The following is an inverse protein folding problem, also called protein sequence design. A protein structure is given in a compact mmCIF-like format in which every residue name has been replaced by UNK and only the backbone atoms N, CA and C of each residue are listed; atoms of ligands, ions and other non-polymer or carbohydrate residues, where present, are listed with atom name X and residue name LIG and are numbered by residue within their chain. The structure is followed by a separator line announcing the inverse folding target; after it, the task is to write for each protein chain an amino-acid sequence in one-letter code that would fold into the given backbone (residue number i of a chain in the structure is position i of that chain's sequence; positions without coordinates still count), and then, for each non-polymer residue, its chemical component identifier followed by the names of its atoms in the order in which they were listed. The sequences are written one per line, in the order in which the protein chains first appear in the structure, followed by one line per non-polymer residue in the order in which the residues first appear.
data_IF_775602486757
#
_entry.id   IF_775602486757
#
_cell.length_a   1.000
_cell.length_b   1.000
_cell.length_c   1.000
_cell.angle_alpha   90.00
_cell.angle_beta   90.00
_cell.angle_gamma   90.00
#
_symmetry.space_group_name_H-M   'P 1'
#
loop_
_entity.id
_entity.type
_entity.pdbx_description
1 polymer ?
#
# COMPACT_ATOMS: atom_id res chain seq x y z
N UNK A 1 1.89 60.18 -6.45
CA UNK A 1 2.81 59.66 -8.29
C UNK A 1 3.29 58.99 -8.32
N UNK A 2 3.44 58.03 -8.80
CA UNK A 2 2.71 57.21 -10.09
C UNK A 2 2.71 55.92 -10.13
N UNK A 3 1.00 55.18 -9.93
CA UNK A 3 0.62 54.60 -11.07
C UNK A 3 1.54 54.03 -12.43
N UNK A 4 1.73 52.19 -12.59
CA UNK A 4 1.65 52.00 -14.00
C UNK A 4 0.54 50.98 -13.88
N UNK A 5 -0.63 51.13 -14.61
CA UNK A 5 -1.63 50.01 -14.75
C UNK A 5 -0.22 49.25 -16.26
N UNK A 6 -0.61 47.60 -16.19
CA UNK A 6 -0.18 46.92 -17.36
C UNK A 6 -1.33 46.35 -17.10
N UNK A 7 -1.87 46.42 -18.37
CA UNK A 7 -3.11 45.72 -19.02
C UNK A 7 -2.07 44.18 -19.90
N UNK A 8 -2.73 43.45 -19.05
CA UNK A 8 -2.18 42.07 -20.07
C UNK A 8 -3.64 41.29 -20.60
N UNK A 9 -3.53 41.65 -22.30
CA UNK A 9 -4.18 41.08 -22.76
C UNK A 9 -5.13 40.04 -23.26
N UNK A 10 -6.64 40.31 -22.44
CA UNK A 10 -7.58 39.05 -22.98
C UNK A 10 -7.74 38.59 -24.19
N UNK A 11 -6.91 37.33 -24.58
CA UNK A 11 -7.44 37.03 -25.80
C UNK A 11 -8.31 35.68 -25.49
N UNK A 12 -9.20 35.76 -25.53
CA UNK A 12 -10.71 35.03 -26.18
C UNK A 12 -10.04 34.05 -27.15
N UNK A 13 -9.68 32.70 -26.81
CA UNK A 13 -9.79 31.38 -27.41
C UNK A 13 -10.99 30.72 -27.63
N UNK A 14 -11.95 30.95 -28.44
CA UNK A 14 -13.14 30.36 -28.40
C UNK A 14 -12.76 29.39 -29.57
N UNK A 15 -11.97 28.24 -29.22
CA UNK A 15 -11.84 26.28 -29.67
C UNK A 15 -12.91 25.69 -29.42
N UNK A 16 -14.44 25.88 -30.24
CA UNK A 16 -15.64 25.20 -30.44
C UNK A 16 -14.89 24.23 -30.64
N UNK A 17 -14.58 23.14 -30.36
CA UNK A 17 -14.07 21.67 -30.49
C UNK A 17 -15.21 20.28 -30.21
N UNK A 18 -15.98 20.21 -31.05
CA UNK A 18 -16.27 19.08 -31.17
C UNK A 18 -15.81 18.29 -30.48
N UNK A 19 -15.49 17.59 -29.25
CA UNK A 19 -14.54 16.51 -28.88
C UNK A 19 -16.06 15.43 -28.86
N UNK A 20 -16.21 14.47 -29.48
CA UNK A 20 -16.44 13.31 -29.90
C UNK A 20 -16.50 12.87 -28.46
N UNK A 21 -17.31 12.48 -27.55
CA UNK A 21 -17.67 11.94 -26.04
C UNK A 21 -17.29 10.74 -27.20
N UNK A 22 -16.02 9.70 -26.96
CA UNK A 22 -15.85 8.49 -27.08
C UNK A 22 -16.29 7.97 -25.72
N UNK A 23 -17.36 7.51 -25.85
CA UNK A 23 -18.13 6.61 -24.81
C UNK A 23 -17.38 5.63 -24.76
N UNK A 24 -15.82 5.53 -24.16
CA UNK A 24 -15.49 4.71 -23.22
C UNK A 24 -16.40 3.54 -22.46
N UNK A 25 -17.08 2.96 -22.64
CA UNK A 25 -17.52 1.44 -22.06
C UNK A 25 -16.55 1.05 -21.59
N UNK A 26 -16.77 1.71 -20.40
CA UNK A 26 -15.84 1.31 -19.39
C UNK A 26 -17.24 -0.17 -19.17
N UNK A 27 -16.14 -1.53 -19.45
CA UNK A 27 -16.94 -2.79 -19.10
C UNK A 27 -16.67 -2.66 -18.01
N UNK A 28 -17.73 -2.22 -17.14
CA UNK A 28 -17.76 -2.52 -15.80
C UNK A 28 -17.69 -3.83 -15.16
N UNK A 29 -16.52 -4.12 -14.59
CA UNK A 29 -15.88 -5.48 -14.22
C UNK A 29 -17.19 -5.60 -13.34
N UNK A 30 -18.14 -6.65 -14.19
CA UNK A 30 -18.80 -7.34 -13.39
C UNK A 30 -18.30 -8.03 -12.37
N UNK A 31 -18.94 -8.39 -10.90
CA UNK A 31 -18.08 -8.81 -9.91
C UNK A 31 -18.25 -10.28 -10.23
N UNK A 32 -17.19 -11.15 -10.45
CA UNK A 32 -16.93 -12.35 -10.46
C UNK A 32 -17.00 -13.01 -9.03
N UNK A 33 -17.81 -14.24 -8.64
CA UNK A 33 -18.34 -14.90 -7.46
C UNK A 33 -17.33 -16.16 -8.09
N UNK A 34 -16.80 -16.79 -7.01
CA UNK A 34 -16.22 -18.40 -7.18
C UNK A 34 -17.20 -19.43 -8.18
N UNK A 35 -18.36 -19.04 -7.68
CA UNK A 35 -19.33 -19.75 -8.45
C UNK A 35 -19.39 -19.87 -10.50
N UNK A 36 -19.03 -18.57 -10.73
CA UNK A 36 -18.61 -17.93 -12.22
C UNK A 36 -17.45 -19.08 -12.77
N UNK A 37 -16.34 -19.23 -12.19
CA UNK A 37 -15.24 -20.12 -12.21
C UNK A 37 -15.91 -21.66 -12.34
N UNK A 38 -17.28 -22.18 -11.57
CA UNK A 38 -17.70 -23.83 -12.05
C UNK A 38 -19.16 -23.96 -12.37
N UNK A 39 -19.54 -23.24 -13.48
CA UNK A 39 -20.64 -22.63 -14.23
C UNK A 39 -21.16 -23.92 -15.09
N UNK A 40 -19.82 -24.57 -15.57
CA UNK A 40 -20.32 -25.40 -16.22
C UNK A 40 -19.93 -27.04 -16.02
N UNK A 41 -19.62 -27.57 -15.29
CA UNK A 41 -19.17 -28.79 -14.98
C UNK A 41 -19.63 -29.09 -13.01
N UNK A 42 -19.60 -27.71 -12.36
CA UNK A 42 -19.50 -27.73 -10.59
C UNK A 42 -18.14 -27.91 -10.34
N UNK A 43 -16.58 -28.41 -11.18
CA UNK A 43 -15.65 -28.93 -10.55
C UNK A 43 -14.83 -27.43 -10.93
N UNK A 44 -13.81 -26.96 -10.26
CA UNK A 44 -12.89 -25.89 -10.26
C UNK A 44 -11.60 -26.49 -10.98
N UNK A 45 -11.39 -26.38 -12.44
CA UNK A 45 -10.08 -26.85 -12.87
C UNK A 45 -8.53 -25.91 -12.30
N UNK A 46 -7.85 -26.69 -12.57
CA UNK A 46 -6.68 -25.44 -12.34
C UNK A 46 -6.31 -24.37 -12.63
N UNK A 47 -7.02 -24.51 -14.44
CA UNK A 47 -6.60 -22.92 -15.18
C UNK A 47 -7.75 -22.02 -14.51
N UNK A 48 -8.26 -22.20 -13.99
CA UNK A 48 -9.79 -21.57 -13.49
C UNK A 48 -9.29 -21.05 -11.83
N UNK A 49 -8.67 -22.15 -11.26
CA UNK A 49 -8.38 -21.25 -10.18
C UNK A 49 -7.29 -19.86 -9.93
N UNK A 50 -6.48 -20.68 -10.95
CA UNK A 50 -4.93 -19.83 -11.53
C UNK A 50 -6.11 -18.45 -12.15
N UNK A 51 -6.96 -18.39 -13.10
CA UNK A 51 -7.74 -17.12 -13.88
C UNK A 51 -8.65 -16.43 -12.28
N UNK A 52 -8.74 -17.02 -11.37
CA UNK A 52 -9.68 -16.60 -9.98
C UNK A 52 -8.73 -15.87 -8.92
N UNK A 53 -7.16 -16.64 -8.63
CA UNK A 53 -5.99 -15.97 -8.17
C UNK A 53 -5.70 -14.38 -8.96
N UNK A 54 -5.57 -14.57 -10.25
CA UNK A 54 -5.26 -13.09 -11.17
C UNK A 54 -6.31 -12.19 -10.75
N UNK A 55 -7.39 -12.29 -10.32
CA UNK A 55 -8.50 -12.02 -10.79
C UNK A 55 -8.50 -10.84 -9.37
N UNK A 56 -8.29 -11.80 -8.35
CA UNK A 56 -8.15 -11.63 -6.79
C UNK A 56 -7.16 -10.75 -6.79
N UNK A 57 -5.67 -10.96 -7.35
CA UNK A 57 -4.71 -9.95 -7.77
C UNK A 57 -5.23 -8.28 -8.30
N UNK A 58 -5.90 -8.47 -9.03
CA UNK A 58 -6.04 -7.56 -9.46
C UNK A 58 -6.97 -6.35 -8.26
N UNK A 59 -8.12 -7.32 -8.01
CA UNK A 59 -8.48 -6.88 -7.03
C UNK A 59 -8.07 -6.10 -5.92
N UNK A 60 -6.90 -6.50 -5.12
CA UNK A 60 -5.94 -6.55 -4.15
C UNK A 60 -5.02 -4.77 -5.13
N UNK A 61 -4.54 -4.82 -6.34
CA UNK A 61 -3.97 -4.05 -6.40
C UNK A 61 -4.57 -2.35 -7.00
N UNK A 62 -5.87 -3.20 -7.04
CA UNK A 62 -6.74 -1.47 -7.44
C UNK A 62 -7.23 -1.21 -6.07
N UNK A 63 -6.92 -1.75 -5.03
CA UNK A 63 -7.76 -1.33 -3.56
C UNK A 63 -6.49 -0.22 -3.01
N UNK A 64 -6.21 0.77 -2.91
CA UNK A 64 -4.86 1.37 -2.20
C UNK A 64 -5.07 1.20 -1.14
N UNK A 65 -5.71 0.88 -0.40
CA UNK A 65 -4.88 0.73 1.09
C UNK A 65 -4.99 -0.92 0.92
N UNK A 66 -5.43 -2.01 0.42
CA UNK A 66 -4.73 -3.23 0.21
C UNK A 66 -3.43 -3.45 -0.08
N UNK A 67 -3.16 -2.78 -1.22
CA UNK A 67 -1.78 -2.34 -1.91
C UNK A 67 -0.25 -1.97 -1.30
N UNK A 68 -1.01 -1.29 -0.29
CA UNK A 68 -0.56 -0.41 0.76
C UNK A 68 0.75 -1.53 1.61
N UNK A 69 -0.89 -2.06 2.41
CA UNK A 69 -0.02 -3.28 3.41
C UNK A 69 0.21 -4.54 2.84
N UNK A 70 0.34 -4.90 1.96
CA UNK A 70 0.44 -6.25 1.45
C UNK A 70 0.54 -6.01 -0.12
N UNK A 71 1.59 -6.89 -0.44
CA UNK A 71 2.05 -7.35 -1.65
C UNK A 71 1.09 -8.54 -2.31
N UNK A 72 0.21 -7.92 -2.74
CA UNK A 72 -1.04 -8.24 -3.81
C UNK A 72 -0.46 -9.69 -4.62
N UNK A 73 0.69 -9.93 -5.46
CA UNK A 73 1.34 -11.08 -6.15
C UNK A 73 1.43 -12.49 -4.96
N UNK A 74 2.14 -11.84 -4.27
CA UNK A 74 2.09 -12.94 -3.32
C UNK A 74 1.05 -13.49 -2.16
N UNK A 75 -0.39 -12.07 -2.23
CA UNK A 75 -1.35 -12.63 -1.81
C UNK A 75 -2.29 -13.66 -2.84
N UNK A 76 -2.16 -13.25 -3.87
CA UNK A 76 -2.83 -14.02 -4.55
C UNK A 76 -2.07 -15.66 -4.66
N UNK A 77 -0.72 -15.64 -4.44
CA UNK A 77 0.10 -17.17 -4.36
C UNK A 77 -0.70 -17.73 -3.02
N UNK A 78 -1.45 -17.18 -2.56
CA UNK A 78 -1.72 -17.61 -0.89
C UNK A 78 -3.01 -17.63 -1.03
N UNK A 79 -3.54 -17.08 -1.56
CA UNK A 79 -4.78 -17.33 -2.69
C UNK A 79 -5.30 -18.53 -2.78
N UNK A 80 -4.46 -18.75 -4.14
CA UNK A 80 -4.50 -20.18 -4.85
C UNK A 80 -4.38 -21.21 -4.16
N UNK A 81 -3.58 -21.15 -2.84
CA UNK A 81 -3.00 -22.15 -2.52
C UNK A 81 -4.18 -22.68 -1.26
N UNK A 82 -5.19 -21.71 -1.34
CA UNK A 82 -6.20 -21.69 0.28
C UNK A 82 -7.07 -22.17 -0.37
N UNK A 83 -7.50 -22.13 -2.01
CA UNK A 83 -8.30 -22.56 -3.14
C UNK A 83 -7.88 -23.66 -3.36
N UNK A 84 -7.07 -24.29 -3.63
CA UNK A 84 -6.51 -25.91 -3.95
C UNK A 84 -7.18 -26.68 -3.06
N UNK A 85 -6.86 -26.04 -1.70
CA UNK A 85 -7.01 -26.95 -0.32
C UNK A 85 -8.73 -27.04 -0.05
N UNK A 86 -9.54 -26.05 -0.64
CA UNK A 86 -10.63 -25.73 0.40
C UNK A 86 -11.55 -25.91 -0.67
N UNK A 87 -11.41 -26.22 -2.05
CA UNK A 87 -12.43 -26.19 -3.21
C UNK A 87 -13.18 -24.44 -3.68
N UNK A 88 -13.78 -24.43 -4.25
CA UNK A 88 -14.63 -23.84 -4.79
C UNK A 88 -16.04 -22.79 -4.01
N UNK A 89 -16.12 -23.93 -3.06
CA UNK A 89 -17.57 -23.61 -2.10
C UNK A 89 -16.93 -22.13 -1.16
N UNK A 90 -15.76 -21.76 -1.40
CA UNK A 90 -15.25 -20.86 -0.30
C UNK A 90 -15.21 -19.35 -0.27
N UNK A 91 -15.79 -18.27 -0.22
CA UNK A 91 -15.64 -17.07 -0.63
C UNK A 91 -14.44 -16.72 -0.66
N UNK A 92 -14.63 -15.61 -1.47
CA UNK A 92 -13.26 -14.59 -1.61
C UNK A 92 -13.20 -13.97 -0.18
N UNK A 93 -14.06 -13.45 0.09
CA UNK A 93 -14.34 -13.04 1.96
C UNK A 93 -13.44 -13.88 2.72
N UNK A 94 -14.09 -15.03 2.91
CA UNK A 94 -13.27 -15.83 3.42
C UNK A 94 -11.41 -16.41 3.71
N UNK A 95 -11.43 -16.31 2.19
CA UNK A 95 -9.91 -16.84 1.63
C UNK A 95 -9.02 -15.47 2.61
N UNK A 96 -9.64 -14.16 1.44
CA UNK A 96 -9.40 -12.94 1.85
C UNK A 96 -8.89 -13.05 3.57
N UNK A 97 -9.88 -13.01 4.41
CA UNK A 97 -9.55 -13.13 5.92
C UNK A 97 -8.86 -14.00 6.65
N UNK A 98 -8.69 -15.34 5.83
CA UNK A 98 -7.28 -16.38 5.90
C UNK A 98 -6.46 -15.84 5.62
N UNK A 99 -6.28 -15.56 4.69
CA UNK A 99 -4.75 -15.06 4.43
C UNK A 99 -4.51 -13.61 4.78
N UNK A 100 -5.72 -12.65 5.46
CA UNK A 100 -5.13 -11.57 5.90
C UNK A 100 -5.32 -11.13 7.26
N UNK A 101 -5.35 -12.24 8.28
CA UNK A 101 -5.55 -11.97 9.80
C UNK A 101 -4.96 -13.71 10.12
N UNK A 102 -4.11 -13.78 9.65
CA UNK A 102 -3.45 -14.68 9.71
C UNK A 102 -1.32 -14.43 10.53
N UNK A 103 -1.02 -15.25 11.46
CA UNK A 103 0.55 -14.89 11.63
C UNK A 103 1.26 -15.56 10.70
N UNK A 104 0.36 -16.50 9.60
CA UNK A 104 1.39 -17.23 8.53
C UNK A 104 1.67 -16.17 7.36
N UNK A 105 0.61 -15.65 7.08
CA UNK A 105 0.79 -14.68 5.74
C UNK A 105 2.25 -14.05 6.15
N UNK A 106 2.86 -13.79 4.99
CA UNK A 106 4.20 -13.56 4.96
C UNK A 106 4.12 -12.66 3.85
N UNK A 107 2.84 -11.86 3.07
CA UNK A 107 2.76 -11.43 2.29
C UNK A 107 2.60 -9.60 2.52
N UNK A 108 3.05 -8.91 3.90
CA UNK A 108 3.28 -8.08 4.44
C UNK A 108 4.34 -6.71 3.33
N UNK A 109 3.61 -5.42 2.95
CA UNK A 109 4.51 -5.25 1.85
C UNK A 109 5.80 -4.05 2.74
N UNK A 110 6.10 -4.33 3.69
CA UNK A 110 7.47 -3.82 4.53
C UNK A 110 7.83 -2.41 4.10
N UNK A 111 8.15 -2.80 2.62
CA UNK A 111 9.03 -1.08 2.04
C UNK A 111 7.58 0.12 2.05
N UNK A 112 6.52 -0.78 1.44
CA UNK A 112 6.05 0.26 1.52
C UNK A 112 4.57 0.96 2.19
N UNK A 113 4.50 0.21 3.15
CA UNK A 113 4.20 0.52 4.70
C UNK A 113 5.19 1.66 5.49
N UNK A 114 6.94 1.09 5.25
CA UNK A 114 7.48 2.14 6.21
C UNK A 114 7.70 3.32 5.43
N UNK A 115 7.63 3.28 3.85
CA UNK A 115 7.64 4.71 2.79
C UNK A 115 6.40 5.44 3.30
N UNK A 116 5.20 4.89 2.95
CA UNK A 116 3.94 5.66 3.72
C UNK A 116 3.84 6.22 4.73
N UNK A 117 4.38 5.54 6.18
CA UNK A 117 4.20 6.16 7.16
C UNK A 117 5.30 7.07 7.41
N UNK A 118 6.42 6.87 6.77
CA UNK A 118 7.47 7.87 6.94
C UNK A 118 6.73 9.55 6.25
N UNK A 119 5.99 9.30 5.05
CA UNK A 119 5.56 10.88 4.54
C UNK A 119 4.36 11.06 5.39
N UNK A 120 3.58 10.56 5.76
CA UNK A 120 2.41 10.63 6.87
C UNK A 120 2.77 11.77 8.46
N UNK A 121 4.05 11.19 8.39
CA UNK A 121 4.86 11.01 9.82
C UNK A 121 5.08 12.74 9.50
N UNK A 122 6.32 12.86 7.80
CA UNK A 122 6.46 14.02 7.81
C UNK A 122 5.68 14.98 7.95
N UNK A 123 4.64 15.09 7.07
CA UNK A 123 3.95 15.76 7.12
C UNK A 123 2.87 16.58 8.44
N UNK A 124 3.09 15.49 9.55
CA UNK A 124 2.46 15.65 10.85
C UNK A 124 3.25 16.41 11.40
N UNK A 125 4.91 15.98 11.26
CA UNK A 125 5.65 16.47 12.37
C UNK A 125 6.30 18.16 11.88
N UNK A 126 6.35 18.42 10.31
CA UNK A 126 6.10 19.84 10.35
C UNK A 126 5.26 20.52 10.68
N UNK A 127 3.70 20.20 10.77
CA UNK A 127 2.48 21.10 11.24
C UNK A 127 3.09 21.37 12.98
N UNK A 128 3.33 20.00 13.83
CA UNK A 128 4.08 20.22 15.20
C UNK A 128 5.43 20.87 15.41
N UNK A 129 5.41 22.32 16.00
CA UNK A 129 6.77 22.79 16.56
C UNK A 129 7.59 21.77 17.18
N UNK A 130 6.89 20.86 18.29
CA UNK A 130 8.28 20.41 19.08
C UNK A 130 8.40 19.20 18.40
N UNK A 131 8.30 18.74 17.17
CA UNK A 131 8.97 17.57 16.59
C UNK A 131 9.95 18.10 15.09
N UNK A 132 9.85 19.81 14.78
CA UNK A 132 10.31 19.89 13.80
C UNK A 132 11.69 19.93 13.63
N UNK A 133 12.77 19.88 14.73
CA UNK A 133 13.85 19.74 14.94
C UNK A 133 14.28 18.50 14.57
N UNK A 134 13.71 17.32 14.84
CA UNK A 134 14.20 16.00 15.07
C UNK A 134 13.15 15.16 13.96
N UNK A 135 12.29 15.78 13.53
CA UNK A 135 11.13 14.72 12.31
C UNK A 135 12.06 14.01 11.25
N UNK A 136 13.04 14.08 10.88
CA UNK A 136 13.60 13.09 9.96
C UNK A 136 13.85 11.37 10.61
N UNK A 137 14.64 11.87 11.74
CA UNK A 137 14.88 11.01 12.65
C UNK A 137 14.03 10.11 13.43
N UNK A 138 12.60 10.74 14.00
CA UNK A 138 11.66 10.95 14.43
C UNK A 138 10.63 9.95 13.43
N UNK A 139 10.76 10.52 12.09
CA UNK A 139 9.77 9.56 11.48
C UNK A 139 10.20 8.41 10.64
N UNK A 140 11.67 8.07 10.68
CA UNK A 140 12.74 7.17 10.27
C UNK A 140 12.23 6.25 11.15
N UNK A 141 11.84 6.35 12.80
CA UNK A 141 11.95 5.08 13.98
C UNK A 141 10.06 4.93 13.88
N UNK A 142 9.88 5.93 13.71
CA UNK A 142 7.48 5.44 13.67
C UNK A 142 7.77 5.02 11.96
N UNK A 143 8.14 5.03 11.20
CA UNK A 143 7.70 3.86 10.22
C UNK A 143 8.56 2.77 10.05
N UNK A 144 9.90 2.38 10.75
CA UNK A 144 10.17 1.42 10.74
C UNK A 144 9.46 0.52 11.85
N UNK A 145 8.88 0.77 13.20
CA UNK A 145 8.16 0.50 13.89
C UNK A 145 6.89 0.04 13.46
N UNK A 146 6.10 0.73 12.84
CA UNK A 146 5.17 0.68 11.96
C UNK A 146 5.24 -0.27 11.36
N UNK A 147 6.08 -0.63 10.35
CA UNK A 147 6.33 -1.50 9.39
C UNK A 147 6.56 -3.41 9.81
N UNK A 148 7.65 -3.06 10.94
CA UNK A 148 7.83 -3.91 11.86
C UNK A 148 7.30 -4.84 12.62
N UNK A 149 6.52 -4.00 13.41
CA UNK A 149 5.07 -4.55 14.45
C UNK A 149 3.80 -4.91 12.93
N UNK A 150 3.68 -4.25 11.75
CA UNK A 150 2.35 -5.32 11.21
C UNK A 150 3.11 -6.03 10.73
N UNK A 151 4.41 -6.03 10.28
CA UNK A 151 4.86 -7.23 9.48
C UNK A 151 4.37 -8.73 10.06
N UNK A 152 4.85 -8.48 11.97
CA UNK A 152 4.65 -9.74 13.08
C UNK A 152 3.17 -10.12 12.66
N UNK A 153 2.21 -9.30 12.93
CA UNK A 153 0.80 -10.34 12.46
C UNK A 153 0.20 -8.57 11.64
N UNK A 154 0.25 -9.47 10.28
CA UNK A 154 -0.33 -8.60 9.25
C UNK A 154 -1.86 -8.54 9.02
N UNK A 155 -2.96 -7.86 9.57
CA UNK A 155 -3.96 -7.66 9.91
C UNK A 155 -4.66 -6.46 9.16
N UNK A 156 -5.55 -6.34 8.05
CA UNK A 156 -6.13 -5.78 7.67
C UNK A 156 -7.38 -5.06 8.32
N UNK A 157 -6.83 -4.11 8.91
CA UNK A 157 -7.80 -3.61 9.23
C UNK A 157 -7.62 -1.88 10.40
N UNK A 158 -9.03 -1.04 9.50
CA UNK A 158 -8.29 0.46 10.30
C UNK A 158 -7.98 0.86 11.60
N UNK A 159 -8.97 0.11 12.11
CA UNK A 159 -8.56 0.55 14.39
C UNK A 159 -6.96 -0.22 14.46
N UNK A 160 -7.15 -1.38 13.47
CA UNK A 160 -5.56 -2.20 14.07
C UNK A 160 -4.13 -1.45 13.51
N UNK A 161 -4.49 -1.02 12.35
CA UNK A 161 -2.99 0.03 11.75
C UNK A 161 -3.37 1.46 12.38
N UNK A 162 -4.75 1.69 12.43
CA UNK A 162 -4.08 3.43 13.39
C UNK A 162 -3.65 3.42 14.91
N UNK A 163 -4.00 2.06 15.49
CA UNK A 163 -3.30 1.44 16.63
C UNK A 163 -1.62 1.48 16.94
N UNK A 164 -1.17 0.49 15.91
CA UNK A 164 0.13 0.62 15.47
C UNK A 164 0.85 1.72 15.21
N UNK A 165 0.00 2.84 14.63
CA UNK A 165 1.02 3.97 14.06
C UNK A 165 0.76 4.57 15.45
N UNK A 166 -0.58 4.77 16.11
CA UNK A 166 -0.16 6.06 17.58
C UNK A 166 1.13 4.78 18.32
N UNK A 167 0.54 3.74 18.34
CA UNK A 167 1.84 2.65 19.70
C UNK A 167 3.49 3.46 18.85
N UNK A 168 3.45 3.51 17.58
CA UNK A 168 5.07 3.95 16.66
C UNK A 168 4.95 5.09 17.21
N UNK A 169 4.41 6.22 17.06
CA UNK A 169 4.65 7.21 17.44
C UNK A 169 4.90 7.57 19.13
N UNK A 170 4.14 7.09 19.89
CA UNK A 170 4.59 6.94 21.38
C UNK A 170 5.69 6.73 21.90
N UNK A 171 6.45 5.35 21.02
CA UNK A 171 7.24 4.38 21.42
C UNK A 171 7.98 5.66 20.91
N UNK A 172 8.67 5.72 19.48
CA UNK A 172 9.86 6.84 19.05
C UNK A 172 9.68 8.69 19.87
N UNK A 173 8.69 8.63 20.63
CA UNK A 173 8.89 10.10 21.30
C UNK A 173 9.78 10.25 22.29
N UNK A 174 10.61 9.09 22.99
CA UNK A 174 11.54 8.90 23.56
C UNK A 174 12.70 8.72 22.80
N UNK A 175 14.09 9.83 22.73
CA UNK A 175 15.14 9.77 21.72
C UNK A 175 15.88 8.14 22.03
N UNK A 176 15.95 7.65 23.29
CA UNK A 176 16.52 6.43 23.54
C UNK A 176 16.06 4.95 22.09
N UNK A 177 14.88 5.67 22.15
CA UNK A 177 14.25 4.05 21.05
C UNK A 177 14.52 4.58 19.58
N UNK A 178 14.82 5.85 19.02
CA UNK A 178 15.07 6.21 17.94
C UNK A 178 16.48 5.89 17.19
N UNK A 179 17.74 5.83 18.04
CA UNK A 179 19.32 5.83 17.73
C UNK A 179 19.00 3.76 17.38
N UNK A 180 18.19 2.99 17.37
CA UNK A 180 18.48 1.43 16.88
C UNK A 180 18.28 1.53 15.40
N UNK A 181 19.45 0.92 15.46
CA UNK A 181 20.72 1.08 14.15
C UNK A 181 20.22 0.17 13.44
N UNK A 182 19.67 1.19 12.70
CA UNK A 182 19.18 0.34 10.91
C UNK A 182 19.98 -0.20 10.22
N UNK A 183 21.64 -0.15 10.65
CA UNK A 183 22.63 -0.72 9.55
C UNK A 183 22.93 -2.18 10.11
N UNK A 184 22.50 -2.45 11.15
CA UNK A 184 22.84 -3.48 11.32
C UNK A 184 22.01 -4.90 10.91
N UNK A 185 20.88 -5.00 9.77
CA UNK A 185 20.47 -5.80 9.48
C UNK A 185 21.11 -6.61 7.56
N UNK A 186 21.92 -5.62 7.21
CA UNK A 186 22.72 -5.96 6.12
C UNK A 186 23.84 -6.67 6.29
N UNK A 187 23.91 -7.44 6.90
CA UNK A 187 25.30 -8.61 7.09
C UNK A 187 24.77 -10.09 7.10
N UNK A 188 24.86 -10.57 5.34
CA UNK A 188 25.09 -12.05 5.71
C UNK A 188 23.52 -12.86 5.70
N UNK A 189 22.61 -13.00 4.55
CA UNK A 189 22.30 -14.01 4.40
C UNK A 189 22.25 -14.37 3.12
N UNK A 190 23.15 -14.96 2.29
CA UNK A 190 22.68 -15.53 0.66
C UNK A 190 21.84 -15.93 0.49
N UNK A 191 20.39 -15.40 0.72
CA UNK A 191 19.12 -15.62 -0.50
C UNK A 191 18.92 -14.43 -1.13
N UNK A 192 18.62 -14.31 -2.47
CA UNK A 192 18.06 -13.28 -3.59
C UNK A 192 16.66 -12.63 -2.55
N UNK A 193 17.20 -12.19 -1.62
CA UNK A 193 16.16 -10.93 -1.32
C UNK A 193 16.21 -9.70 -1.72
N UNK A 194 15.12 -9.45 -2.28
CA UNK A 194 14.24 -8.19 -2.91
C UNK A 194 15.50 -7.25 -2.26
N UNK A 195 15.94 -5.74 -3.36
CA UNK A 195 17.34 -4.95 -2.45
C UNK A 195 16.13 -4.04 -0.95
N UNK A 196 16.92 -4.19 -0.36
CA UNK A 196 16.71 -3.50 0.60
C UNK A 196 16.24 -1.78 0.24
N UNK A 197 14.96 -1.19 0.61
CA UNK A 197 14.36 0.06 0.21
C UNK A 197 15.58 1.32 0.94
N UNK A 198 16.53 1.52 0.18
CA UNK A 198 17.17 3.04 0.79
C UNK A 198 16.76 4.37 0.02
N UNK A 199 15.90 4.56 1.18
CA UNK A 199 14.74 5.84 0.90
C UNK A 199 16.08 6.83 0.58
N UNK A 200 15.96 7.48 -0.45
CA UNK A 200 16.58 8.51 -0.95
C UNK A 200 16.51 9.72 -0.14
N UNK A 201 17.22 10.79 0.74
CA UNK A 201 17.47 11.74 1.40
C UNK A 201 16.64 12.46 0.38
N UNK A 202 15.35 13.38 0.91
CA UNK A 202 14.62 14.63 0.68
C UNK A 202 15.75 15.04 -0.21
N UNK A 203 16.12 15.32 -1.22
CA UNK A 203 17.12 16.44 -1.64
C UNK A 203 15.95 17.77 -1.53
N UNK A 204 16.63 18.71 -0.76
CA UNK A 204 16.22 20.36 -0.43
C UNK A 204 16.29 20.61 -2.14
N UNK A 205 15.07 21.04 -2.86
CA UNK A 205 15.40 21.89 -3.90
C UNK A 205 15.47 23.42 -3.16
N UNK A 206 16.67 23.99 -3.50
CA UNK A 206 17.02 25.59 -2.85
C UNK A 206 16.08 26.60 -3.94
N UNK A 207 15.39 27.16 -3.62
CA UNK A 207 14.62 28.27 -4.29
C UNK A 207 15.29 29.33 -3.93
#
# INVERSE_FOLDING_TARGET
MKQFFTFFLLALVLISGNALAQEKREKRLTFKTPLDYTADDGIMSEDEMMEEAMYFQQGCSSNSYQKMYFDCKCLAGAYLQVREKNGPLMTHEEIFNIITNSKQTQCANTAQIAGTAYEVCITYAQENFELRRDNPEYCGCVANKLARDFTKEPRLGVGYVEYLRASAMMYCKDPKNRTTPQSAQNTTTTEPIAPAVVVPPLVKSVN
#
